data_IF_154672220458
#
_entry.id   IF_154672220458
#
_cell.length_a   1.000
_cell.length_b   1.000
_cell.length_c   1.000
_cell.angle_alpha   90.00
_cell.angle_beta   90.00
_cell.angle_gamma   90.00
#
_symmetry.space_group_name_H-M   'P 1'
#
loop_
_entity.id
_entity.type
_entity.pdbx_description
1 polymer ?
#
# COMPACT_ATOMS: atom_id res chain seq x y z
N UNK A 1 5.40 -72.02 17.53
CA UNK A 1 5.51 -71.01 18.73
C UNK A 1 7.02 -70.82 18.67
N UNK A 2 7.24 -69.42 19.00
CA UNK A 2 8.67 -69.42 19.77
C UNK A 2 9.47 -68.61 18.34
N UNK A 3 9.51 -67.57 18.24
CA UNK A 3 9.88 -66.54 18.98
C UNK A 3 11.68 -66.02 19.14
N UNK A 4 12.06 -65.55 17.59
CA UNK A 4 13.20 -64.87 17.32
C UNK A 4 12.78 -63.32 17.32
N UNK A 5 13.13 -62.41 18.08
CA UNK A 5 13.23 -60.92 18.03
C UNK A 5 14.19 -60.62 18.79
N UNK A 6 15.24 -60.32 18.26
CA UNK A 6 16.60 -59.94 18.97
C UNK A 6 15.66 -57.87 19.77
N UNK A 7 16.42 -57.87 21.01
CA UNK A 7 16.04 -56.96 21.98
C UNK A 7 16.60 -55.48 20.80
N UNK A 8 15.70 -54.06 21.38
CA UNK A 8 15.59 -53.23 21.16
C UNK A 8 17.47 -52.45 21.16
N UNK A 9 18.43 -52.39 20.71
CA UNK A 9 19.46 -51.37 20.65
C UNK A 9 18.87 -49.79 20.58
N UNK A 10 18.92 -49.31 21.82
CA UNK A 10 19.24 -47.71 22.36
C UNK A 10 20.38 -47.23 21.57
N UNK A 11 20.18 -46.52 20.82
CA UNK A 11 21.46 -45.28 20.16
C UNK A 11 21.25 -43.93 21.11
N UNK A 12 21.98 -43.18 21.87
CA UNK A 12 22.10 -42.40 22.42
C UNK A 12 22.39 -41.12 21.49
N UNK A 13 21.69 -40.04 21.73
CA UNK A 13 21.87 -38.74 21.59
C UNK A 13 22.72 -37.98 20.35
N UNK A 14 22.09 -36.72 20.68
CA UNK A 14 22.55 -35.49 19.87
C UNK A 14 22.19 -34.75 18.10
N UNK A 15 21.03 -33.99 18.09
CA UNK A 15 20.87 -32.79 17.30
C UNK A 15 19.24 -31.98 18.06
N UNK A 16 19.63 -30.82 18.37
CA UNK A 16 18.60 -29.94 18.40
C UNK A 16 18.21 -29.54 16.85
N UNK A 17 17.43 -30.40 16.64
CA UNK A 17 17.07 -29.44 15.32
C UNK A 17 16.16 -28.35 15.84
N UNK A 18 16.93 -27.46 15.88
CA UNK A 18 16.22 -25.97 15.52
C UNK A 18 15.86 -25.89 13.75
N UNK A 19 15.13 -26.59 13.78
CA UNK A 19 14.57 -26.82 12.26
C UNK A 19 13.72 -25.39 12.60
N UNK A 20 13.99 -24.42 11.84
CA UNK A 20 12.70 -23.03 11.96
C UNK A 20 12.09 -23.52 11.03
N UNK A 21 10.91 -24.07 12.14
CA UNK A 21 9.37 -23.85 11.55
C UNK A 21 9.16 -22.62 10.89
N UNK A 22 9.30 -22.48 9.35
CA UNK A 22 8.85 -21.13 8.05
C UNK A 22 7.60 -21.69 8.50
N UNK A 23 6.65 -20.99 9.58
CA UNK A 23 5.14 -21.30 9.55
C UNK A 23 4.88 -20.38 8.39
N UNK A 24 4.36 -21.13 7.64
CA UNK A 24 3.51 -20.43 6.44
C UNK A 24 2.22 -20.09 7.06
N UNK A 25 2.08 -18.65 7.36
CA UNK A 25 0.80 -17.76 7.94
C UNK A 25 -0.02 -17.74 6.56
N UNK A 26 -0.83 -18.99 6.61
CA UNK A 26 -1.87 -18.79 5.70
C UNK A 26 -2.93 -17.37 6.05
N UNK A 27 -2.77 -16.63 5.26
CA UNK A 27 -3.82 -15.42 5.25
C UNK A 27 -4.71 -15.30 4.03
N UNK A 28 -6.28 -15.87 4.67
CA UNK A 28 -6.69 -15.98 3.45
C UNK A 28 -7.65 -14.15 3.35
N UNK A 29 -7.85 -14.78 1.75
CA UNK A 29 -8.73 -13.17 1.33
C UNK A 29 -10.18 -12.83 1.99
N UNK A 30 -9.94 -11.75 1.75
CA UNK A 30 -11.35 -10.97 2.94
C UNK A 30 -12.20 -11.54 2.01
N UNK A 31 -13.54 -11.65 2.98
CA UNK A 31 -15.12 -12.09 2.52
C UNK A 31 -15.48 -10.96 1.39
N UNK A 32 -14.89 -9.47 1.58
CA UNK A 32 -15.92 -8.99 1.11
C UNK A 32 -14.66 -7.70 0.19
N UNK A 33 -14.55 -7.24 -1.02
CA UNK A 33 -13.97 -6.23 -1.30
C UNK A 33 -14.84 -5.23 -1.39
N UNK A 34 -13.82 -4.04 -1.19
CA UNK A 34 -14.15 -2.59 -1.38
C UNK A 34 -13.15 -1.34 -2.54
N UNK A 35 -13.92 -1.39 -3.32
CA UNK A 35 -13.46 -0.33 -4.58
C UNK A 35 -13.30 0.76 -3.77
N UNK A 36 -11.85 1.33 -3.91
CA UNK A 36 -11.69 2.77 -3.48
C UNK A 36 -10.90 3.31 -4.75
N UNK A 37 -10.59 4.53 -4.79
CA UNK A 37 -10.16 5.41 -5.86
C UNK A 37 -9.07 6.75 -5.29
N UNK A 38 -9.66 6.96 -4.04
CA UNK A 38 -8.34 7.49 -3.33
C UNK A 38 -8.18 6.98 -1.97
N UNK A 39 -7.00 7.56 -1.15
CA UNK A 39 -6.66 6.90 0.11
C UNK A 39 -6.01 7.67 1.12
N UNK A 40 -6.12 8.08 2.12
CA UNK A 40 -5.39 9.23 2.99
C UNK A 40 -4.65 8.41 3.92
N UNK A 41 -3.90 9.23 4.27
CA UNK A 41 -2.67 8.31 5.60
C UNK A 41 -2.47 9.01 6.44
N UNK A 42 -2.26 8.62 8.23
CA UNK A 42 -2.64 9.17 8.97
C UNK A 42 -1.13 8.59 9.96
N UNK A 43 -0.18 9.04 10.53
CA UNK A 43 1.19 8.55 11.63
C UNK A 43 0.65 8.68 12.68
N UNK A 44 -0.08 7.79 13.87
CA UNK A 44 0.23 7.79 14.90
C UNK A 44 1.71 7.68 16.07
N UNK A 45 1.56 7.79 17.13
CA UNK A 45 2.43 7.92 17.81
C UNK A 45 3.27 5.51 17.87
N UNK A 46 1.75 4.90 17.62
CA UNK A 46 1.83 3.43 17.56
C UNK A 46 1.33 2.69 16.87
N UNK A 47 1.74 3.42 15.36
CA UNK A 47 0.19 2.81 14.45
C UNK A 47 0.46 3.75 13.66
N UNK A 48 -0.15 3.38 12.61
CA UNK A 48 0.05 4.11 10.80
C UNK A 48 -1.74 3.49 10.37
N UNK A 49 -1.96 4.62 10.00
CA UNK A 49 -3.56 4.35 9.14
C UNK A 49 -3.64 4.28 7.90
N UNK A 50 -4.25 4.02 7.26
CA UNK A 50 -4.65 3.72 5.70
C UNK A 50 -6.08 4.03 5.61
N UNK A 51 -6.65 4.90 5.31
CA UNK A 51 -8.17 5.32 4.97
C UNK A 51 -8.29 5.07 3.53
N UNK A 52 -9.33 4.28 3.13
CA UNK A 52 -9.54 4.32 1.59
C UNK A 52 -11.17 4.15 1.48
N UNK A 53 -11.10 5.49 0.77
CA UNK A 53 -12.35 5.86 -0.07
C UNK A 53 -13.00 6.06 -1.34
N UNK A 54 -14.35 6.51 -2.44
CA UNK A 54 -14.40 6.49 -3.06
C UNK A 54 -14.92 7.65 -3.32
N UNK A 55 -13.91 8.82 -4.31
CA UNK A 55 -14.33 9.74 -4.37
C UNK A 55 -15.51 9.88 -5.46
N UNK A 56 -16.39 10.75 -5.37
CA UNK A 56 -17.39 10.87 -6.54
C UNK A 56 -17.40 11.95 -7.18
N UNK A 57 -18.14 12.19 -8.03
CA UNK A 57 -18.06 13.49 -8.86
C UNK A 57 -18.69 14.64 -8.45
N UNK A 58 -19.80 14.58 -7.23
CA UNK A 58 -20.07 16.07 -6.76
C UNK A 58 -19.34 16.45 -5.41
N UNK A 59 -17.58 15.97 -5.90
CA UNK A 59 -16.71 16.09 -4.95
C UNK A 59 -16.48 15.91 -3.80
N UNK A 60 -17.59 14.87 -3.58
CA UNK A 60 -17.23 14.38 -1.91
C UNK A 60 -16.30 13.04 -1.82
N UNK A 61 -15.90 12.71 -0.85
CA UNK A 61 -15.31 11.37 -1.00
C UNK A 61 -15.90 10.42 0.74
N UNK A 62 -16.60 9.23 -0.33
CA UNK A 62 -17.07 8.20 0.57
C UNK A 62 -15.86 7.29 1.73
N UNK A 63 -16.09 7.41 2.65
CA UNK A 63 -15.06 6.63 2.98
C UNK A 63 -15.29 4.73 2.79
N UNK A 64 -15.02 3.92 2.55
CA UNK A 64 -14.88 2.36 2.65
C UNK A 64 -14.39 1.66 3.34
N UNK A 65 -13.07 1.66 3.72
CA UNK A 65 -12.19 0.35 4.39
C UNK A 65 -11.35 1.03 5.25
N UNK A 66 -10.68 1.22 6.47
CA UNK A 66 -9.36 1.35 6.47
C UNK A 66 -8.44 0.35 7.38
N UNK A 67 -7.41 0.42 7.20
CA UNK A 67 -6.13 -0.26 7.59
C UNK A 67 -5.28 0.04 8.86
N UNK A 68 -5.40 -0.58 9.70
CA UNK A 68 -4.68 0.09 10.61
C UNK A 68 -3.27 -1.11 11.32
N UNK A 69 -2.18 -0.33 11.45
CA UNK A 69 -0.67 -0.82 11.29
C UNK A 69 0.20 -0.75 11.95
N UNK A 70 0.45 -1.58 12.80
CA UNK A 70 2.12 -0.79 13.49
C UNK A 70 3.80 -0.50 12.92
N UNK A 71 3.92 0.50 13.50
CA UNK A 71 5.22 1.21 12.33
C UNK A 71 6.06 0.32 11.56
N UNK A 72 6.25 -0.72 12.52
CA UNK A 72 7.31 -2.04 11.75
C UNK A 72 6.60 -2.47 10.17
N UNK A 73 5.41 -2.92 10.42
CA UNK A 73 4.28 -3.38 9.47
C UNK A 73 4.38 -2.68 8.21
N UNK A 74 3.77 -1.00 8.27
CA UNK A 74 4.26 -0.02 7.97
C UNK A 74 5.18 0.19 7.09
N UNK A 75 6.88 -0.10 7.51
CA UNK A 75 7.57 -0.28 6.89
C UNK A 75 8.11 -1.02 5.80
N UNK A 76 7.64 -1.97 6.36
CA UNK A 76 7.98 -3.46 5.51
C UNK A 76 6.70 -3.14 4.07
N UNK A 77 5.89 -2.72 4.49
CA UNK A 77 4.66 -2.15 3.18
C UNK A 77 5.45 -1.41 2.36
N UNK A 78 6.17 -0.04 2.96
CA UNK A 78 6.77 0.94 2.02
C UNK A 78 7.75 0.38 1.22
N UNK A 79 8.53 -0.51 1.62
CA UNK A 79 10.02 -1.15 0.97
C UNK A 79 8.95 -1.65 -0.23
N UNK A 80 8.00 -2.70 -0.16
CA UNK A 80 7.18 -3.67 -0.76
C UNK A 80 6.64 -2.75 -2.06
N UNK A 81 5.79 -1.51 -1.50
CA UNK A 81 5.91 -0.97 -2.98
C UNK A 81 6.39 0.15 -3.38
N UNK A 82 7.13 0.37 -2.78
CA UNK A 82 9.00 0.90 -3.33
C UNK A 82 9.55 0.09 -4.68
N UNK A 83 9.64 -1.20 -4.15
CA UNK A 83 9.83 -2.24 -5.16
C UNK A 83 9.17 -2.40 -6.30
N UNK A 84 7.95 -2.22 -6.28
CA UNK A 84 7.00 -2.65 -6.91
C UNK A 84 6.58 -1.56 -7.80
N UNK A 85 7.18 0.24 -7.46
CA UNK A 85 7.44 1.20 -8.74
C UNK A 85 8.59 0.92 -9.08
N UNK A 86 9.77 0.29 -8.46
CA UNK A 86 10.93 0.33 -9.51
C UNK A 86 10.86 -1.08 -10.74
N UNK A 87 9.91 -2.14 -10.49
CA UNK A 87 9.44 -3.11 -11.51
C UNK A 87 8.65 -2.28 -12.39
N UNK A 88 7.66 -1.57 -12.25
CA UNK A 88 7.04 -0.52 -12.87
C UNK A 88 7.64 -0.04 -13.75
N UNK A 89 8.72 0.84 -13.32
CA UNK A 89 9.50 1.60 -14.17
C UNK A 89 10.35 0.92 -14.65
N UNK A 90 10.93 -0.21 -14.59
CA UNK A 90 11.47 -0.91 -15.20
C UNK A 90 10.92 -1.28 -16.34
N UNK A 91 9.71 -1.62 -16.63
CA UNK A 91 8.70 -2.22 -17.15
C UNK A 91 8.29 -1.20 -18.48
N UNK A 92 7.76 0.05 -17.77
CA UNK A 92 6.95 0.81 -18.71
C UNK A 92 7.83 2.12 -18.67
N UNK A 93 8.21 2.50 -18.25
CA UNK A 93 9.33 3.73 -18.14
C UNK A 93 8.92 4.66 -17.05
N UNK A 94 10.01 5.55 -17.02
CA UNK A 94 10.39 6.31 -15.74
C UNK A 94 8.67 7.13 -15.47
N UNK A 95 7.99 6.89 -14.52
CA UNK A 95 6.78 7.82 -13.79
C UNK A 95 7.07 9.57 -13.85
N UNK A 96 6.17 9.90 -15.00
CA UNK A 96 6.06 11.43 -15.24
C UNK A 96 6.06 12.42 -14.34
N UNK A 97 5.01 12.10 -13.16
CA UNK A 97 4.70 12.85 -12.26
C UNK A 97 5.67 13.24 -11.66
N UNK A 98 5.52 15.10 -11.11
CA UNK A 98 6.64 16.19 -10.92
C UNK A 98 7.08 15.63 -9.55
N UNK A 99 6.49 15.37 -8.64
CA UNK A 99 6.55 15.08 -7.08
C UNK A 99 7.26 13.90 -7.21
N UNK A 100 7.15 13.16 -7.86
CA UNK A 100 7.70 11.69 -7.92
C UNK A 100 9.30 12.22 -8.45
N UNK A 101 9.68 12.65 -9.48
CA UNK A 101 10.67 12.98 -10.18
C UNK A 101 11.49 14.06 -9.21
N UNK A 102 10.87 14.54 -8.37
CA UNK A 102 11.33 15.98 -7.49
C UNK A 102 12.07 15.14 -6.49
N UNK A 103 11.48 13.96 -5.55
CA UNK A 103 11.47 12.80 -4.68
C UNK A 103 12.56 12.18 -4.93
N UNK A 104 12.44 11.31 -5.87
CA UNK A 104 13.71 10.87 -6.90
C UNK A 104 15.02 11.38 -6.60
N UNK A 105 15.02 13.17 -6.79
CA UNK A 105 16.24 13.72 -7.19
C UNK A 105 16.73 14.24 -5.37
N UNK A 106 16.21 13.60 -4.64
CA UNK A 106 16.63 14.16 -3.00
C UNK A 106 15.57 14.83 -2.74
N UNK A 107 14.94 15.74 -3.44
CA UNK A 107 14.19 17.38 -2.64
C UNK A 107 13.44 16.65 -1.36
N UNK A 108 13.87 17.58 -0.98
CA UNK A 108 13.08 17.36 0.83
C UNK A 108 11.51 17.18 0.87
N UNK A 109 11.08 16.39 1.29
CA UNK A 109 9.31 16.21 1.13
C UNK A 109 8.60 17.51 1.22
N UNK A 110 8.89 18.08 2.36
CA UNK A 110 8.30 19.48 2.43
C UNK A 110 8.53 20.67 1.49
N UNK A 111 9.18 20.77 0.57
CA UNK A 111 9.63 21.64 -0.72
C UNK A 111 8.54 21.20 -1.63
N UNK A 112 8.80 19.80 -1.94
CA UNK A 112 7.98 18.76 -2.92
C UNK A 112 6.59 19.38 -2.81
N UNK A 113 5.95 19.18 -1.21
CA UNK A 113 4.75 18.99 -0.61
C UNK A 113 4.24 20.86 -1.09
N UNK A 114 5.32 21.93 -0.72
CA UNK A 114 4.58 23.07 -0.77
C UNK A 114 4.80 23.77 -2.25
N UNK A 115 5.44 23.69 -3.02
CA UNK A 115 5.64 23.66 -4.19
C UNK A 115 5.12 22.81 -5.39
N UNK A 116 4.81 21.34 -5.19
CA UNK A 116 4.09 20.96 -6.10
C UNK A 116 2.89 20.36 -5.81
N UNK A 117 2.37 19.80 -4.67
CA UNK A 117 1.16 18.82 -4.33
C UNK A 117 0.60 20.44 -3.91
N UNK A 118 0.59 21.51 -3.36
CA UNK A 118 -0.14 22.63 -2.66
C UNK A 118 -0.42 23.28 -3.88
N UNK A 119 0.48 23.52 -4.90
CA UNK A 119 0.36 24.33 -5.83
C UNK A 119 -0.17 23.93 -6.90
N UNK A 120 -0.28 22.58 -7.01
CA UNK A 120 -0.84 22.00 -8.57
C UNK A 120 -1.75 21.68 -8.17
N UNK A 121 -3.22 22.73 -8.22
CA UNK A 121 -4.36 22.67 -8.31
C UNK A 121 -4.69 23.23 -9.67
N UNK A 122 -3.86 22.67 -10.73
CA UNK A 122 -3.61 23.49 -12.08
C UNK A 122 -3.94 22.47 -13.14
N UNK A 123 -5.05 21.99 -12.80
CA UNK A 123 -5.28 21.15 -13.75
C UNK A 123 -7.44 20.98 -14.40
N UNK A 124 -8.28 21.33 -13.70
CA UNK A 124 -9.62 21.34 -14.25
C UNK A 124 -9.87 22.74 -14.65
N UNK A 125 -9.27 23.43 -15.58
CA UNK A 125 -9.98 24.72 -16.34
C UNK A 125 -12.01 25.09 -15.33
N UNK A 126 -11.80 26.14 -15.36
CA UNK A 126 -13.19 26.38 -14.79
C UNK A 126 -13.88 26.29 -15.98
N UNK A 127 -15.01 25.62 -16.71
CA UNK A 127 -15.94 25.26 -17.79
C UNK A 127 -16.46 26.30 -17.71
N UNK A 128 -15.84 27.37 -18.66
CA UNK A 128 -16.40 28.48 -19.05
C UNK A 128 -18.13 28.51 -19.11
N UNK A 129 -19.00 28.09 -18.54
CA UNK A 129 -19.88 28.24 -19.03
C UNK A 129 -20.39 28.89 -20.16
N UNK A 130 -21.00 28.53 -21.59
CA UNK A 130 -21.36 29.45 -21.86
C UNK A 130 -22.98 29.69 -21.55
N UNK A 131 -23.07 31.61 -21.56
CA UNK A 131 -24.20 31.96 -21.49
C UNK A 131 -25.28 31.64 -22.35
N UNK A 132 -25.91 30.79 -21.83
CA UNK A 132 -27.08 30.57 -22.79
C UNK A 132 -27.68 31.58 -23.20
N UNK A 133 -28.39 32.80 -23.59
CA UNK A 133 -28.89 33.85 -24.24
C UNK A 133 -30.00 33.32 -24.37
N UNK A 134 -31.17 33.30 -23.76
CA UNK A 134 -32.33 32.71 -23.96
C UNK A 134 -33.25 33.82 -24.96
N UNK A 135 -33.75 33.49 -26.12
CA UNK A 135 -34.24 34.43 -26.90
C UNK A 135 -35.71 35.22 -26.02
N UNK A 136 -35.91 36.05 -25.89
CA UNK A 136 -37.25 36.79 -25.46
C UNK A 136 -37.97 36.19 -26.79
N UNK A 137 -39.09 36.07 -26.17
CA UNK A 137 -40.42 35.86 -26.85
C UNK A 137 -41.57 36.59 -26.03
#
# INVERSE_FOLDING_TARGET
>A
MNNESEAPQESPEGQPDSAIMQRTVHIPFPENFAYANCCAFAIGQMEIRLGFAEAIQTGKAISKVGVVMPPEAAAVLALVLLQQVHIYEANFGEIRHPAWKAMKAGQPFDEIRKNILLKGNAGIPPEESPAEELPEK
#
